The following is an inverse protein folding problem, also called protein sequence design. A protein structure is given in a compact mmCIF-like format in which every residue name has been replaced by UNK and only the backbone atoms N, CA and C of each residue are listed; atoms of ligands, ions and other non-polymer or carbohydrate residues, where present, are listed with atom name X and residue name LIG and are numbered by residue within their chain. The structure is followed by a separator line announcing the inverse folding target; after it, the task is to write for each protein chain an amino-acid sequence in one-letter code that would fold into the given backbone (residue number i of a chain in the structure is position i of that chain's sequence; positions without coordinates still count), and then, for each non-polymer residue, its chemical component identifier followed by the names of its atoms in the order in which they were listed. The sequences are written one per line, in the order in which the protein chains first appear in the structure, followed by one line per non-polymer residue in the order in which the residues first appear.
data_IF_994251840314
#
_entry.id   IF_994251840314
#
_cell.length_a   1.000
_cell.length_b   1.000
_cell.length_c   1.000
_cell.angle_alpha   90.00
_cell.angle_beta   90.00
_cell.angle_gamma   90.00
#
_symmetry.space_group_name_H-M   'P 1'
#
loop_
_entity.id
_entity.type
_entity.pdbx_description
1 polymer ?
#
# COMPACT_ATOMS: atom_id res chain seq x y z
N UNK A 1 10.82 -20.62 -37.06
CA UNK A 1 10.83 -21.13 -35.68
C UNK A 1 12.00 -20.49 -34.92
N UNK A 2 13.27 -21.15 -34.92
CA UNK A 2 14.57 -20.99 -34.24
C UNK A 2 14.71 -19.48 -34.00
N UNK A 3 14.81 -18.50 -35.06
CA UNK A 3 14.45 -17.29 -35.21
C UNK A 3 13.22 -16.09 -34.55
N UNK A 4 12.52 -16.89 -33.96
CA UNK A 4 11.33 -16.47 -33.73
C UNK A 4 11.27 -16.33 -32.34
N UNK A 5 11.84 -17.78 -31.39
CA UNK A 5 11.96 -18.62 -30.45
C UNK A 5 13.29 -17.14 -29.45
N UNK A 6 14.40 -16.95 -30.45
CA UNK A 6 15.46 -15.94 -30.17
C UNK A 6 15.08 -14.44 -30.07
N UNK A 7 13.89 -13.87 -30.91
CA UNK A 7 13.75 -12.45 -30.84
C UNK A 7 12.88 -12.69 -29.49
N UNK A 8 11.75 -13.74 -29.02
CA UNK A 8 10.96 -13.86 -27.94
C UNK A 8 12.09 -13.24 -26.45
N UNK A 9 12.91 -14.57 -26.81
CA UNK A 9 14.31 -15.09 -25.16
C UNK A 9 14.61 -13.04 -25.69
N UNK A 10 15.16 -12.81 -26.33
CA UNK A 10 15.91 -11.16 -26.49
C UNK A 10 15.01 -10.37 -25.72
N UNK A 11 13.55 -10.13 -26.38
CA UNK A 11 12.44 -9.17 -25.80
C UNK A 11 12.04 -9.40 -24.47
N UNK A 12 11.71 -10.85 -23.86
CA UNK A 12 11.87 -10.59 -23.05
C UNK A 12 13.16 -10.70 -21.70
N UNK A 13 14.40 -11.18 -22.06
CA UNK A 13 15.40 -10.44 -21.44
C UNK A 13 16.02 -8.95 -21.38
N UNK A 14 15.22 -8.06 -22.43
CA UNK A 14 15.83 -6.89 -22.37
C UNK A 14 14.18 -5.96 -20.99
N UNK A 15 13.20 -7.22 -21.18
CA UNK A 15 12.26 -6.38 -20.21
C UNK A 15 12.34 -6.58 -18.53
N UNK A 16 13.27 -8.03 -18.63
CA UNK A 16 13.77 -8.34 -17.02
C UNK A 16 14.29 -7.29 -16.79
N UNK A 17 15.52 -6.81 -17.69
CA UNK A 17 16.61 -6.09 -17.12
C UNK A 17 16.16 -4.76 -17.04
N UNK A 18 15.19 -4.16 -17.88
CA UNK A 18 14.64 -2.64 -17.36
C UNK A 18 14.15 -2.83 -16.20
N UNK A 19 12.85 -3.82 -15.82
CA UNK A 19 12.93 -3.93 -14.65
C UNK A 19 13.77 -3.76 -13.18
N UNK A 20 14.46 -4.83 -13.47
CA UNK A 20 15.69 -4.91 -12.33
C UNK A 20 16.93 -3.45 -12.52
N UNK A 21 16.60 -2.70 -13.86
CA UNK A 21 17.42 -1.54 -13.41
C UNK A 21 16.56 -0.60 -13.11
N UNK A 22 15.22 -0.03 -13.32
CA UNK A 22 14.08 0.35 -12.56
C UNK A 22 13.82 0.05 -11.21
N UNK A 23 14.07 -0.92 -10.67
CA UNK A 23 13.84 -0.96 -9.01
C UNK A 23 15.31 -0.80 -8.77
N UNK A 24 15.84 -0.55 -9.13
CA UNK A 24 17.45 -0.62 -8.80
C UNK A 24 17.62 1.15 -8.64
N UNK A 25 16.87 1.76 -8.95
CA UNK A 25 16.79 3.31 -9.40
C UNK A 25 15.53 3.83 -8.06
N UNK A 26 15.44 3.07 -7.63
CA UNK A 26 14.18 3.26 -6.94
C UNK A 26 14.94 3.34 -5.30
N UNK A 27 16.28 3.11 -4.87
CA UNK A 27 17.37 3.04 -3.93
C UNK A 27 17.05 4.80 -3.81
N UNK A 28 17.29 5.71 -4.93
CA UNK A 28 17.94 7.03 -4.66
C UNK A 28 15.81 7.86 -5.22
N UNK A 29 15.09 7.47 -5.86
CA UNK A 29 14.18 7.79 -6.88
C UNK A 29 12.71 7.27 -6.11
N UNK A 30 11.74 8.10 -6.23
CA UNK A 30 10.36 8.26 -5.77
C UNK A 30 9.36 7.92 -7.04
N UNK A 31 8.85 6.83 -7.03
CA UNK A 31 8.04 6.89 -8.66
C UNK A 31 7.01 7.74 -8.21
N UNK A 32 7.08 9.13 -9.50
CA UNK A 32 5.76 9.98 -9.36
C UNK A 32 4.02 9.72 -9.61
N UNK A 33 4.42 8.35 -10.08
CA UNK A 33 3.03 7.80 -10.64
C UNK A 33 3.51 6.10 -11.22
N UNK A 34 2.49 4.97 -10.34
CA UNK A 34 2.49 3.97 -11.02
C UNK A 34 1.94 3.56 -12.04
N UNK A 35 2.10 2.19 -12.22
CA UNK A 35 1.50 1.31 -13.55
C UNK A 35 -0.20 1.62 -12.67
N UNK A 36 -0.53 1.02 -11.84
CA UNK A 36 -1.98 1.25 -10.77
C UNK A 36 -2.60 2.35 -11.74
N UNK A 37 -1.85 3.59 -10.67
CA UNK A 37 -2.00 4.92 -10.92
C UNK A 37 -3.15 5.13 -12.38
N UNK A 38 -2.02 5.07 -13.16
CA UNK A 38 -2.05 4.97 -14.73
C UNK A 38 -3.95 4.57 -15.18
N UNK A 39 -3.94 3.00 -14.69
CA UNK A 39 -4.86 2.72 -14.97
C UNK A 39 -6.77 3.53 -14.23
N UNK A 40 -5.93 3.95 -13.24
CA UNK A 40 -7.47 4.64 -12.78
C UNK A 40 -8.10 5.50 -13.32
N UNK A 41 -7.06 6.38 -14.43
CA UNK A 41 -7.36 7.66 -15.09
C UNK A 41 -7.93 8.73 -14.65
N UNK A 42 -7.63 8.91 -13.23
CA UNK A 42 -8.14 10.24 -12.62
C UNK A 42 -7.19 11.11 -12.08
N UNK A 43 -7.48 11.83 -11.82
CA UNK A 43 -6.14 12.82 -10.82
C UNK A 43 -5.70 12.31 -9.75
N UNK A 44 -4.16 11.97 -9.65
CA UNK A 44 -3.75 10.88 -8.51
C UNK A 44 -3.51 12.17 -7.58
N UNK A 45 -3.71 11.94 -6.20
CA UNK A 45 -3.29 13.15 -5.23
C UNK A 45 -1.91 11.68 -4.55
N UNK A 46 -1.15 12.27 -4.62
CA UNK A 46 0.46 11.36 -3.76
C UNK A 46 1.54 12.62 -3.97
N UNK A 47 1.02 12.74 -2.50
CA UNK A 47 2.95 13.43 -1.97
C UNK A 47 3.23 12.05 -0.86
N UNK A 48 4.54 12.42 -1.23
CA UNK A 48 5.27 11.56 -0.77
C UNK A 48 5.36 11.53 1.02
N UNK A 49 6.22 10.34 1.32
CA UNK A 49 6.09 10.85 3.12
C UNK A 49 7.81 9.89 3.37
N UNK A 50 8.74 10.38 3.81
CA UNK A 50 9.87 9.09 4.26
C UNK A 50 9.18 8.64 5.32
N UNK A 51 9.65 7.25 5.14
CA UNK A 51 9.23 6.02 6.26
C UNK A 51 9.17 6.83 7.87
N UNK A 52 10.49 7.56 8.17
CA UNK A 52 11.27 8.34 9.45
C UNK A 52 10.22 9.44 9.54
N UNK A 53 9.19 9.50 9.22
CA UNK A 53 8.13 10.51 9.62
C UNK A 53 6.63 10.15 9.61
N UNK A 54 6.43 8.61 9.20
CA UNK A 54 5.37 8.04 9.51
C UNK A 54 5.31 7.37 10.72
N UNK A 55 3.96 7.41 11.66
CA UNK A 55 4.00 6.72 12.99
C UNK A 55 4.47 5.37 13.02
N UNK A 56 4.72 5.20 14.01
CA UNK A 56 5.33 3.48 14.59
C UNK A 56 3.94 2.98 14.56
N UNK A 57 2.98 3.49 15.10
CA UNK A 57 2.01 2.54 14.96
C UNK A 57 1.10 2.50 13.46
N UNK A 58 1.29 3.21 12.51
CA UNK A 58 1.11 2.61 11.25
C UNK A 58 1.84 1.94 10.36
N UNK A 59 3.41 2.34 11.23
CA UNK A 59 4.51 1.02 10.10
C UNK A 59 3.87 -0.11 10.86
N UNK A 60 3.95 -0.06 11.96
CA UNK A 60 3.47 -1.96 12.89
C UNK A 60 2.48 -2.86 12.24
N UNK A 61 1.31 -1.15 12.38
CA UNK A 61 0.10 -2.10 11.91
C UNK A 61 -0.25 -2.32 10.26
N UNK A 62 0.85 -1.82 9.59
CA UNK A 62 1.00 -2.10 8.00
C UNK A 62 1.35 -3.48 8.13
N UNK A 63 3.29 -3.93 9.15
CA UNK A 63 3.77 -5.07 9.01
C UNK A 63 2.30 -5.98 9.44
N UNK A 64 1.87 -6.03 10.89
CA UNK A 64 0.76 -7.10 10.93
C UNK A 64 0.12 -7.51 10.03
N UNK A 65 -0.96 -6.92 9.08
CA UNK A 65 -1.56 -6.85 9.08
C UNK A 65 -1.48 -7.34 7.41
N UNK A 66 -0.71 -6.59 6.74
CA UNK A 66 -0.23 -7.02 5.40
C UNK A 66 0.48 -8.16 5.07
N UNK A 67 1.78 -7.86 5.72
CA UNK A 67 2.82 -8.93 6.06
C UNK A 67 3.95 -9.20 7.14
N UNK A 68 3.11 -9.74 7.97
CA UNK A 68 3.84 -10.44 9.37
C UNK A 68 5.36 -10.56 9.57
N UNK A 69 5.70 -11.17 7.98
CA UNK A 69 6.77 -11.72 7.86
C UNK A 69 7.56 -11.11 7.42
N UNK A 70 7.58 -9.75 6.78
CA UNK A 70 8.36 -9.10 6.30
C UNK A 70 9.96 -8.50 7.13
N UNK A 71 10.13 -8.39 8.70
CA UNK A 71 10.93 -8.14 9.43
C UNK A 71 11.55 -9.44 9.04
N UNK A 72 11.31 -10.97 9.34
CA UNK A 72 12.06 -11.62 9.40
C UNK A 72 12.55 -12.58 8.33
N UNK A 73 11.85 -12.43 6.70
CA UNK A 73 11.54 -13.40 5.85
C UNK A 73 11.87 -12.40 4.82
N UNK A 74 12.67 -11.89 4.58
CA UNK A 74 12.45 -10.86 3.37
C UNK A 74 12.88 -11.51 2.20
N UNK A 75 11.62 -11.99 1.48
CA UNK A 75 11.56 -12.95 0.01
C UNK A 75 10.40 -11.71 -0.53
N UNK A 76 10.30 -12.24 -1.87
CA UNK A 76 9.80 -11.59 -2.68
C UNK A 76 7.91 -12.22 -2.90
N UNK A 77 8.70 -13.59 -2.76
CA UNK A 77 7.29 -14.47 -2.63
C UNK A 77 7.88 -15.79 -1.80
N UNK A 78 6.14 -15.78 -0.59
CA UNK A 78 6.27 -16.91 0.02
C UNK A 78 5.98 -18.43 -1.15
N UNK A 79 7.01 -18.65 -1.55
CA UNK A 79 6.71 -20.19 -2.64
C UNK A 79 5.65 -21.32 -2.09
N UNK A 80 5.68 -21.62 -0.47
CA UNK A 80 4.84 -22.31 -0.14
C UNK A 80 3.52 -21.92 -0.06
N UNK A 81 2.90 -20.75 0.24
CA UNK A 81 1.53 -19.76 -0.37
C UNK A 81 1.36 -19.76 -1.40
N UNK A 82 2.28 -19.25 -2.12
CA UNK A 82 1.94 -19.34 -3.49
C UNK A 82 1.72 -20.58 -4.46
N UNK A 83 2.01 -21.54 -3.87
CA UNK A 83 1.96 -22.65 -4.70
C UNK A 83 0.38 -23.49 -3.95
N UNK A 84 -0.01 -22.98 -2.33
CA UNK A 84 -1.12 -22.95 -2.25
C UNK A 84 -2.72 -21.97 -3.16
N UNK A 85 -1.85 -21.15 -3.13
CA UNK A 85 -2.96 -19.77 -4.32
C UNK A 85 -3.11 -20.47 -5.31
N UNK A 86 -2.14 -20.82 -6.02
CA UNK A 86 -1.95 -21.32 -7.27
C UNK A 86 -3.67 -22.45 -7.71
N UNK A 87 -2.86 -23.56 -6.54
CA UNK A 87 -3.87 -25.05 -6.19
C UNK A 87 -5.56 -24.26 -6.24
N UNK A 88 -5.52 -23.21 -4.97
CA UNK A 88 -6.48 -22.73 -4.63
C UNK A 88 -7.49 -22.33 -6.02
N UNK A 89 -6.81 -21.79 -6.48
CA UNK A 89 -7.36 -20.71 -7.84
C UNK A 89 -7.62 -22.05 -8.62
N UNK A 90 -6.65 -23.10 -9.30
CA UNK A 90 -7.16 -23.94 -9.87
C UNK A 90 -8.48 -24.92 -9.89
N UNK A 91 -8.57 -25.10 -8.32
CA UNK A 91 -10.01 -25.40 -7.27
C UNK A 91 -11.02 -24.54 -7.48
N UNK A 92 -11.16 -23.42 -7.77
CA UNK A 92 -11.91 -22.17 -8.21
C UNK A 92 -12.43 -21.99 -6.60
N UNK A 93 -11.69 -22.35 -5.35
CA UNK A 93 -11.85 -21.94 -4.08
C UNK A 93 -11.46 -20.44 -3.82
N UNK A 94 -11.10 -20.02 -2.93
CA UNK A 94 -10.58 -18.76 -2.36
C UNK A 94 -9.50 -19.02 -1.98
N UNK A 95 -8.84 -17.68 -2.29
CA UNK A 95 -7.38 -17.50 -2.27
C UNK A 95 -7.37 -17.48 -0.40
N UNK A 96 -6.80 -18.35 0.12
CA UNK A 96 -6.56 -18.01 1.63
C UNK A 96 -5.07 -17.47 2.29
N UNK A 97 -4.46 -17.15 1.46
CA UNK A 97 -3.45 -15.93 1.93
C UNK A 97 -3.58 -14.91 1.07
N UNK A 98 -3.33 -13.37 1.58
CA UNK A 98 -2.71 -12.26 1.02
C UNK A 98 -1.61 -12.13 0.11
N UNK A 99 -1.70 -11.32 -0.72
CA UNK A 99 -0.04 -11.22 -1.23
C UNK A 99 1.25 -10.57 -0.10
N UNK A 100 2.17 -10.71 0.36
CA UNK A 100 3.38 -9.99 0.91
C UNK A 100 3.56 -8.68 0.15
N UNK A 101 4.32 -7.61 1.06
CA UNK A 101 3.92 -6.64 0.71
C UNK A 101 5.22 -6.04 -0.66
N UNK A 102 6.22 -7.06 -0.68
CA UNK A 102 7.67 -7.00 -2.00
C UNK A 102 6.09 -7.10 -3.47
N UNK A 103 5.21 -8.17 -2.97
CA UNK A 103 4.00 -8.75 -4.63
C UNK A 103 3.17 -7.52 -4.93
N UNK A 104 2.71 -6.59 -4.17
CA UNK A 104 1.50 -5.97 -4.11
C UNK A 104 2.45 -4.57 -4.39
N UNK A 105 3.56 -4.30 -4.00
CA UNK A 105 4.26 -3.13 -4.34
C UNK A 105 4.47 -3.53 -5.91
N UNK A 106 5.52 -4.70 -6.07
CA UNK A 106 5.95 -4.74 -7.61
C UNK A 106 5.20 -4.80 -8.57
N UNK A 107 3.68 -5.00 -7.98
CA UNK A 107 2.93 -5.24 -9.24
C UNK A 107 1.70 -3.51 -9.11
N UNK A 108 1.58 -3.02 -7.89
CA UNK A 108 1.60 -1.58 -8.44
C UNK A 108 2.31 -0.82 -8.76
N UNK A 109 3.92 -0.94 -9.15
CA UNK A 109 4.39 -0.19 -10.14
C UNK A 109 4.83 -0.42 -11.09
N UNK A 110 4.10 -1.59 -11.29
CA UNK A 110 4.90 -2.05 -13.12
C UNK A 110 3.69 -2.99 -13.91
N UNK A 111 2.86 -3.37 -13.01
CA UNK A 111 1.42 -4.24 -13.77
C UNK A 111 0.03 -3.24 -13.49
N UNK A 112 -0.58 -3.90 -14.34
CA UNK A 112 -1.95 -3.08 -14.46
C UNK A 112 -2.87 -4.38 -13.51
N UNK A 113 -4.37 -4.20 -13.20
CA UNK A 113 -5.11 -4.72 -12.62
C UNK A 113 -5.75 -6.09 -13.03
N UNK A 114 -5.21 -7.00 -12.79
CA UNK A 114 -5.73 -8.78 -13.58
C UNK A 114 -5.91 -9.40 -12.55
N UNK A 115 -7.34 -10.08 -13.21
CA UNK A 115 -7.00 -11.21 -12.66
C UNK A 115 -6.36 -13.28 -13.59
N UNK A 116 -5.84 -12.55 -14.25
CA UNK A 116 -5.16 -13.44 -15.49
C UNK A 116 -3.95 -14.01 -14.36
N UNK A 117 -3.73 -15.33 -14.43
CA UNK A 117 -2.89 -16.14 -13.93
C UNK A 117 -1.30 -16.02 -14.47
N UNK A 118 -1.27 -15.53 -15.83
CA UNK A 118 0.24 -15.02 -16.44
C UNK A 118 0.38 -14.05 -15.32
N UNK A 119 -0.38 -13.05 -15.24
CA UNK A 119 -0.09 -11.71 -14.41
C UNK A 119 0.47 -12.22 -12.56
N UNK A 120 -0.14 -13.64 -12.42
CA UNK A 120 0.27 -13.75 -11.14
C UNK A 120 1.94 -14.47 -11.11
N UNK A 121 2.15 -14.98 -12.05
CA UNK A 121 3.63 -15.36 -12.53
C UNK A 121 4.81 -14.33 -12.58
N UNK A 122 3.87 -13.18 -13.08
CA UNK A 122 4.91 -11.90 -13.08
C UNK A 122 5.18 -11.13 -12.00
N UNK A 123 3.86 -11.04 -11.11
CA UNK A 123 4.35 -10.63 -9.71
C UNK A 123 5.11 -11.19 -9.30
N UNK A 124 5.17 -12.12 -8.99
CA UNK A 124 5.98 -13.25 -8.42
C UNK A 124 8.07 -12.92 -8.67
N UNK A 125 8.11 -13.31 -10.39
CA UNK A 125 9.28 -12.35 -10.99
C UNK A 125 9.34 -11.27 -10.24
N UNK A 126 8.57 -10.52 -10.44
CA UNK A 126 9.38 -9.14 -10.42
C UNK A 126 8.81 -8.64 -9.01
N UNK A 127 8.05 -9.30 -8.04
CA UNK A 127 8.37 -9.25 -6.30
C UNK A 127 10.22 -9.82 -5.68
N UNK A 128 10.41 -10.90 -6.62
CA UNK A 128 11.76 -11.61 -6.12
C UNK A 128 12.66 -10.64 -6.97
N UNK A 129 12.75 -9.43 -7.93
CA UNK A 129 14.06 -8.59 -8.46
C UNK A 129 13.42 -8.26 -7.41
N UNK A 130 12.75 -7.24 -7.14
CA UNK A 130 12.37 -5.85 -6.21
C UNK A 130 13.05 -5.96 -4.96
N UNK A 131 13.15 -7.42 -4.15
CA UNK A 131 13.79 -7.12 -2.95
C UNK A 131 15.04 -7.72 -2.52
N UNK A 132 15.68 -8.27 -4.07
CA UNK A 132 17.02 -8.08 -4.26
C UNK A 132 17.71 -6.99 -4.60
N UNK A 133 16.77 -5.82 -5.36
CA UNK A 133 17.61 -4.14 -6.07
C UNK A 133 17.29 -3.93 -4.58
N UNK A 134 16.40 -3.54 -3.69
CA UNK A 134 15.78 -2.63 -2.77
C UNK A 134 15.88 -3.09 -1.27
N UNK A 135 16.17 -2.36 -0.05
CA UNK A 135 16.15 -2.66 1.52
C UNK A 135 14.50 -2.65 1.72
N UNK A 136 14.58 -4.10 2.72
CA UNK A 136 12.74 -4.00 3.13
C UNK A 136 12.92 -2.89 3.90
N UNK A 137 13.45 -1.52 4.34
CA UNK A 137 13.01 -0.67 4.85
C UNK A 137 12.21 0.13 3.67
N UNK A 138 12.60 0.48 2.37
CA UNK A 138 12.66 0.82 1.66
C UNK A 138 11.89 -0.07 0.43
N UNK A 139 11.24 -0.89 0.83
CA UNK A 139 9.92 -1.56 0.28
C UNK A 139 8.69 -1.20 0.95
N UNK A 140 9.12 -0.96 2.47
CA UNK A 140 7.97 -0.74 3.13
C UNK A 140 7.81 1.06 3.12
N UNK A 141 8.70 1.61 2.98
CA UNK A 141 8.29 2.82 2.51
C UNK A 141 7.60 3.73 1.25
N UNK A 142 7.90 2.46 0.28
CA UNK A 142 7.62 2.86 -1.13
C UNK A 142 5.76 2.19 -0.75
N UNK A 143 5.82 1.33 -0.10
CA UNK A 143 4.38 0.52 -0.38
C UNK A 143 2.99 1.70 0.70
N UNK A 144 3.77 2.20 1.77
CA UNK A 144 3.04 3.52 2.37
C UNK A 144 3.15 4.72 1.37
N UNK A 145 3.60 4.76 0.26
CA UNK A 145 3.32 5.38 -0.43
C UNK A 145 2.60 5.99 -2.17
N UNK A 146 2.66 4.38 -2.05
CA UNK A 146 1.98 4.09 -3.08
C UNK A 146 1.08 3.25 -3.03
N UNK A 147 0.59 3.09 -1.82
CA UNK A 147 -0.79 1.88 -1.68
C UNK A 147 -2.07 3.03 -1.82
N UNK A 148 -3.23 2.63 -2.19
CA UNK A 148 -4.50 3.26 -2.46
C UNK A 148 -5.22 2.68 -0.93
N UNK A 149 -5.89 4.24 -0.76
CA UNK A 149 -6.39 4.39 0.29
C UNK A 149 -7.93 5.51 0.22
N UNK A 150 -8.19 5.69 -0.77
CA UNK A 150 -9.64 5.94 -1.51
C UNK A 150 -9.35 5.83 -3.10
N UNK A 151 -10.42 6.43 -3.28
CA UNK A 151 -10.76 7.26 -5.01
C UNK A 151 -9.55 8.16 -5.08
N UNK A 152 -8.59 8.15 -5.97
CA UNK A 152 -8.11 8.57 -6.13
C UNK A 152 -6.51 9.15 -5.29
N UNK A 153 -6.89 8.75 -4.31
CA UNK A 153 -5.79 8.90 -2.78
C UNK A 153 -4.71 7.98 -2.57
N UNK A 154 -3.72 8.22 -2.93
CA UNK A 154 -2.49 7.31 -2.54
C UNK A 154 -1.15 7.94 -2.12
N UNK A 155 -0.91 7.20 -1.27
CA UNK A 155 0.06 6.82 0.18
C UNK A 155 -0.60 7.99 1.49
N UNK A 156 0.18 7.36 2.30
CA UNK A 156 0.24 7.62 4.04
C UNK A 156 -0.28 9.23 4.33
N UNK A 157 0.60 9.99 3.09
CA UNK A 157 0.56 11.58 3.31
C UNK A 157 -1.06 11.72 3.57
N UNK A 158 -1.12 11.78 2.06
CA UNK A 158 -2.88 12.25 1.64
C UNK A 158 -3.70 11.67 2.06
N UNK A 159 -3.58 10.10 2.55
CA UNK A 159 -4.48 9.35 3.22
C UNK A 159 -4.70 9.97 4.58
N UNK A 160 -3.80 10.14 5.58
CA UNK A 160 -4.09 11.12 6.65
C UNK A 160 -4.56 12.04 6.79
N UNK A 161 -4.15 13.07 6.22
CA UNK A 161 -4.76 14.10 6.26
C UNK A 161 -6.05 14.39 5.33
N UNK A 162 -6.57 13.47 4.48
CA UNK A 162 -7.39 13.96 3.72
C UNK A 162 -8.67 13.14 5.04
N UNK A 163 -8.42 11.82 5.94
CA UNK A 163 -9.35 11.18 6.00
C UNK A 163 -8.99 11.72 8.15
N UNK A 164 -8.46 12.43 8.56
CA UNK A 164 -8.12 12.62 9.56
C UNK A 164 -7.66 14.30 10.07
N UNK A 165 -7.56 14.43 8.78
CA UNK A 165 -6.66 16.78 9.48
C UNK A 165 -5.49 16.37 10.17
N UNK A 166 -4.40 15.35 9.86
CA UNK A 166 -3.35 15.40 10.59
C UNK A 166 -2.09 14.74 9.82
N UNK A 167 -1.21 14.97 9.99
CA UNK A 167 0.33 14.49 9.41
C UNK A 167 0.58 12.67 9.92
N UNK A 168 1.42 12.27 8.66
CA UNK A 168 1.51 10.70 8.88
C UNK A 168 2.12 10.35 10.09
N UNK A 169 2.91 11.44 11.01
CA UNK A 169 3.51 11.01 12.18
C UNK A 169 2.64 11.18 13.67
N UNK A 170 1.36 11.99 13.39
CA UNK A 170 0.19 11.93 14.64
C UNK A 170 -0.47 11.07 14.89
N UNK A 171 -0.38 10.15 13.54
CA UNK A 171 -1.51 8.88 13.63
C UNK A 171 -1.76 8.18 14.47
N UNK A 172 -2.59 8.14 15.34
CA UNK A 172 -3.08 7.30 16.65
C UNK A 172 -2.96 5.76 16.22
N UNK A 173 -3.01 4.81 17.08
CA UNK A 173 -3.09 3.00 17.20
C UNK A 173 -4.43 2.51 16.08
N UNK A 174 -5.30 3.51 16.59
CA UNK A 174 -6.96 3.32 16.03
C UNK A 174 -7.29 4.02 14.46
N UNK A 175 -6.42 5.18 14.42
CA UNK A 175 -6.43 5.41 12.99
C UNK A 175 -5.61 4.95 11.74
N UNK A 176 -4.66 3.95 12.62
CA UNK A 176 -3.70 2.96 11.57
C UNK A 176 -4.86 1.77 11.39
N UNK A 177 -5.47 0.78 12.59
CA UNK A 177 -6.26 0.00 11.85
C UNK A 177 -7.11 0.38 11.17
N UNK A 178 -8.04 1.55 11.31
CA UNK A 178 -9.12 2.19 10.11
C UNK A 178 -8.25 2.38 8.55
N UNK A 179 -7.31 2.80 8.53
CA UNK A 179 -6.31 2.83 7.47
C UNK A 179 -6.09 1.42 6.74
N UNK A 180 -5.81 0.19 7.69
CA UNK A 180 -5.32 -0.86 6.86
C UNK A 180 -6.64 -1.69 6.57
N UNK A 181 -8.02 -1.21 7.11
CA UNK A 181 -8.86 -1.74 7.07
C UNK A 181 -9.43 -0.83 5.85
N UNK A 182 -9.10 -0.09 5.30
CA UNK A 182 -9.49 0.53 3.18
C UNK A 182 -8.72 -0.11 2.89
N UNK A 183 -7.44 -0.20 3.01
CA UNK A 183 -6.49 -1.14 1.87
C UNK A 183 -7.12 -2.69 0.61
N UNK A 184 -8.34 -3.54 1.54
CA UNK A 184 -8.89 -3.98 0.53
C UNK A 184 -9.72 -4.04 -0.38
N UNK A 185 -10.24 -2.55 -0.46
CA UNK A 185 -11.44 -1.95 -1.10
C UNK A 185 -11.29 -0.41 -1.16
N UNK A 186 -10.56 0.30 -1.58
CA UNK A 186 -9.95 1.95 -1.17
C UNK A 186 -11.15 2.21 -2.05
N UNK A 187 -11.56 1.88 -3.21
CA UNK A 187 -12.62 2.78 -4.07
C UNK A 187 -13.80 2.83 -3.36
N UNK A 188 -14.19 2.27 -2.51
CA UNK A 188 -15.54 2.68 -1.22
C UNK A 188 -15.16 3.53 -0.24
N UNK A 189 -13.56 3.94 0.13
CA UNK A 189 -12.88 4.48 1.04
C UNK A 189 -13.50 5.72 1.11
N UNK A 190 -14.76 6.65 1.45
CA UNK A 190 -15.26 7.87 1.36
C UNK A 190 -15.00 8.75 2.33
N UNK A 191 -14.70 10.23 2.61
CA UNK A 191 -14.82 10.94 4.04
C UNK A 191 -15.78 11.24 4.50
N UNK A 192 -16.09 11.63 5.52
CA UNK A 192 -17.09 12.04 6.31
C UNK A 192 -16.99 13.40 6.27
N UNK A 193 -18.08 14.66 6.01
CA UNK A 193 -18.12 15.56 6.36
C UNK A 193 -17.51 16.10 7.79
N UNK A 194 -17.81 15.85 8.94
CA UNK A 194 -17.13 15.63 9.93
C UNK A 194 -15.61 15.41 10.35
N UNK A 195 -15.28 14.74 8.82
CA UNK A 195 -13.87 13.74 8.95
C UNK A 195 -13.85 12.33 9.23
N UNK A 196 -12.91 11.72 9.38
CA UNK A 196 -12.84 10.25 9.39
C UNK A 196 -13.26 9.40 8.05
N UNK A 197 -13.53 8.03 8.05
CA UNK A 197 -13.57 7.52 7.03
C UNK A 197 -15.46 7.27 6.93
N UNK A 198 -16.22 7.64 6.53
CA UNK A 198 -17.50 6.86 6.11
C UNK A 198 -17.85 5.80 6.45
N UNK A 199 -18.27 5.52 6.98
CA UNK A 199 -18.88 3.98 7.51
C UNK A 199 -20.60 3.75 8.09
N UNK A 200 -20.96 5.16 6.85
CA UNK A 200 -22.80 4.77 6.83
C UNK A 200 -23.34 3.55 6.86
N UNK A 201 -24.00 3.09 7.61
CA UNK A 201 -24.55 1.56 6.92
C UNK A 201 -25.82 2.05 5.91
N UNK A 202 -26.38 3.08 5.65
CA UNK A 202 -26.97 3.15 5.01
C UNK A 202 -26.44 3.52 3.39
N UNK A 203 -25.28 3.76 3.30
CA UNK A 203 -24.89 4.17 2.14
C UNK A 203 -24.76 2.38 1.77
N UNK A 204 -24.52 1.67 0.41
CA UNK A 204 -23.54 0.61 -0.46
C UNK A 204 -22.20 0.43 0.25
N UNK A 205 -21.41 2.45 0.00
CA UNK A 205 -19.59 2.29 0.23
C UNK A 205 -19.82 1.94 1.30
N UNK A 206 -20.37 3.02 2.44
CA UNK A 206 -20.01 2.90 3.99
C UNK A 206 -20.64 1.29 4.81
N UNK A 207 -21.84 0.64 3.68
CA UNK A 207 -21.40 -0.71 4.90
C UNK A 207 -20.67 -1.51 4.02
N UNK A 208 -19.92 -1.77 2.95
CA UNK A 208 -18.53 -2.05 2.79
C UNK A 208 -17.48 -1.67 3.63
N UNK A 209 -17.04 -0.36 3.72
CA UNK A 209 -15.97 -0.01 4.23
C UNK A 209 -16.28 -0.20 5.86
N UNK A 210 -17.43 -0.11 6.93
CA UNK A 210 -17.70 -0.39 7.58
C UNK A 210 -17.50 -2.19 8.37
N UNK A 211 -17.88 -2.99 7.54
CA UNK A 211 -17.66 -4.07 7.59
C UNK A 211 -15.76 -4.38 7.65
N UNK A 212 -15.19 -3.42 6.69
CA UNK A 212 -13.56 -3.96 6.44
C UNK A 212 -12.64 -3.55 7.28
N UNK A 213 -13.02 -2.16 8.14
CA UNK A 213 -12.78 -1.66 9.44
C UNK A 213 -13.00 -1.93 10.47
N UNK A 214 -14.36 -2.58 10.72
CA UNK A 214 -14.65 -3.57 11.65
C UNK A 214 -13.61 -4.75 11.68
N UNK A 215 -13.41 -5.16 10.80
CA UNK A 215 -12.53 -6.53 10.73
C UNK A 215 -11.39 -5.85 11.28
N UNK A 216 -10.89 -5.21 10.32
CA UNK A 216 -9.44 -4.72 11.25
C UNK A 216 -9.11 -4.36 12.50
N UNK A 217 -9.84 -3.02 12.91
CA UNK A 217 -10.14 -3.22 14.05
C UNK A 217 -9.96 -4.30 15.66
N UNK A 218 -10.62 -5.19 14.50
CA UNK A 218 -10.59 -6.72 15.70
C UNK A 218 -9.32 -7.57 15.10
N UNK A 219 -8.85 -7.72 13.64
CA UNK A 219 -7.84 -8.70 13.74
C UNK A 219 -6.82 -8.04 14.23
N UNK A 220 -5.89 -6.81 13.56
CA UNK A 220 -5.31 -5.95 13.14
C UNK A 220 -4.76 -5.89 14.84
N UNK A 221 -5.26 -5.62 16.00
CA UNK A 221 -4.47 -5.57 17.27
C UNK A 221 -3.92 -6.99 17.88
N UNK A 222 -4.69 -7.86 17.25
CA UNK A 222 -4.68 -9.11 17.93
C UNK A 222 -2.86 -9.37 17.11
N UNK A 223 -2.98 -9.30 15.88
CA UNK A 223 -2.22 -9.86 15.13
C UNK A 223 -0.66 -9.41 15.29
N UNK A 224 -1.28 -7.85 15.61
CA UNK A 224 0.17 -6.58 15.96
C UNK A 224 0.86 -7.37 17.89
N UNK A 225 -0.15 -7.93 18.41
CA UNK A 225 0.14 -8.34 19.84
C UNK A 225 1.03 -9.35 19.62
N UNK A 226 0.33 -10.35 18.83
CA UNK A 226 0.83 -12.19 18.62
C UNK A 226 2.42 -11.57 17.60
N UNK A 227 2.62 -10.61 17.00
CA UNK A 227 4.09 -10.63 16.53
C UNK A 227 4.76 -9.40 16.98
N UNK A 228 3.97 -9.15 17.98
CA UNK A 228 5.49 -8.77 18.89
C UNK A 228 5.29 -7.07 19.40
N UNK A 229 4.25 -6.20 18.76
CA UNK A 229 3.99 -4.93 18.64
C UNK A 229 4.61 -4.53 18.00
N UNK A 230 5.42 -2.90 18.98
CA UNK A 230 5.64 -2.50 18.38
C UNK A 230 7.94 -2.62 18.04
N UNK A 231 7.80 -4.16 18.66
CA UNK A 231 9.30 -4.66 18.77
C UNK A 231 9.84 -4.70 16.44
N UNK A 232 8.19 -4.76 15.89
CA UNK A 232 8.72 -5.50 14.75
C UNK A 232 9.23 -3.96 13.86
N UNK A 233 9.11 -2.70 14.65
CA UNK A 233 10.06 -1.88 13.91
C UNK A 233 11.65 -2.01 13.97
N UNK A 234 11.91 -2.84 15.47
CA UNK A 234 13.51 -3.42 15.66
C UNK A 234 13.89 -4.33 14.70
N UNK A 235 13.04 -5.27 14.53
CA UNK A 235 13.47 -6.30 13.56
C UNK A 235 13.35 -5.75 12.43
N UNK A 236 12.35 -4.83 11.82
CA UNK A 236 12.85 -4.21 10.36
C UNK A 236 14.05 -3.16 10.48
N UNK A 237 14.92 -3.28 11.39
CA UNK A 237 15.95 -2.06 11.57
C UNK A 237 15.48 -0.66 11.78
N UNK A 238 14.39 -0.53 12.04
CA UNK A 238 13.56 0.96 12.00
C UNK A 238 14.09 1.70 13.57
N UNK A 239 15.07 2.37 13.75
CA UNK A 239 15.83 2.70 14.98
C UNK A 239 15.35 4.23 15.62
N UNK A 240 15.14 5.00 14.46
CA UNK A 240 14.75 6.57 14.19
C UNK A 240 12.78 6.11 13.98
N UNK A 241 12.06 7.00 15.21
CA UNK A 241 10.86 7.27 15.05
C UNK A 241 10.40 8.62 14.88
N UNK A 242 9.50 8.92 14.00
CA UNK A 242 8.97 10.35 13.66
C UNK A 242 8.12 11.26 15.15
N UNK A 243 8.59 10.90 15.80
CA UNK A 243 8.52 11.91 17.43
C UNK A 243 9.95 12.59 17.89
N UNK A 244 10.94 11.50 16.95
CA UNK A 244 12.38 12.11 17.43
C UNK A 244 12.79 12.43 16.39
N UNK A 245 12.49 12.87 15.17
CA UNK A 245 13.26 13.62 13.95
C UNK A 245 12.77 15.18 13.63
N UNK A 246 13.78 16.20 13.63
CA UNK A 246 13.29 17.13 12.95
C UNK A 246 12.44 17.41 11.51
N UNK A 247 12.01 18.64 11.64
CA UNK A 247 11.15 18.97 10.55
C UNK A 247 11.99 18.80 9.12
N UNK A 248 11.98 18.44 7.65
CA UNK A 248 12.66 18.10 6.57
C UNK A 248 11.68 17.87 5.48
N UNK A 249 12.36 17.51 4.50
CA UNK A 249 12.03 17.32 3.01
C UNK A 249 11.68 15.99 3.21
N UNK A 250 10.16 15.46 2.61
CA UNK A 250 9.36 14.89 2.95
C UNK A 250 8.71 14.43 4.27
N UNK A 251 8.55 15.30 4.92
CA UNK A 251 7.66 15.49 6.19
C UNK A 251 6.36 15.17 6.58
N UNK A 252 6.19 15.32 5.41
CA UNK A 252 4.31 15.62 5.09
C UNK A 252 3.34 16.57 6.49
N UNK A 253 4.09 17.43 7.08
CA UNK A 253 3.58 17.68 8.46
C UNK A 253 2.91 19.09 7.67
N UNK A 254 2.71 19.40 6.96
CA UNK A 254 1.93 20.27 6.26
C UNK A 254 0.46 19.77 5.08
N UNK A 255 -0.71 19.81 5.17
CA UNK A 255 -1.30 19.36 4.74
C UNK A 255 -1.52 20.31 2.90
N UNK A 256 -1.16 18.58 2.02
CA UNK A 256 -1.07 19.00 0.82
C UNK A 256 -2.57 19.97 0.59
N UNK A 257 -1.55 20.92 -1.25
CA UNK A 257 -2.84 22.42 -1.62
C UNK A 257 -4.09 21.52 -1.79
N UNK A 258 -3.05 20.42 -2.53
CA UNK A 258 -4.68 19.37 -3.41
C UNK A 258 -5.98 18.68 -2.54
N UNK A 259 -5.26 17.44 -1.37
CA UNK A 259 -6.03 17.46 -0.14
C UNK A 259 -6.96 18.46 0.06
N UNK A 260 -6.56 19.77 0.52
CA UNK A 260 -7.36 20.85 0.91
C UNK A 260 -8.34 21.35 0.09
N UNK A 261 -8.18 21.27 -1.24
CA UNK A 261 -9.10 21.53 -2.43
C UNK A 261 -9.92 20.34 -2.33
N UNK A 262 -9.57 19.49 -2.47
CA UNK A 262 -10.87 18.65 -2.41
C UNK A 262 -11.24 18.20 -1.19
N UNK A 263 -11.16 18.64 0.50
CA UNK A 263 -12.15 18.30 1.09
C UNK A 263 -12.69 19.98 1.30
N UNK A 264 -12.47 21.10 0.50
CA UNK A 264 -13.12 21.90 0.79
C UNK A 264 -14.07 22.43 -0.21
N UNK A 265 -13.95 20.94 -1.73
CA UNK A 265 -15.09 20.58 -2.47
C UNK A 265 -16.31 19.66 -2.22
N UNK A 266 -15.84 18.98 -1.41
CA UNK A 266 -17.00 17.73 -0.52
C UNK A 266 -17.97 18.76 0.53
N UNK A 267 -17.02 19.76 0.97
CA UNK A 267 -17.97 20.57 2.21
C UNK A 267 -19.21 21.76 1.50
N UNK A 268 -18.63 21.77 -0.11
CA UNK A 268 -19.57 22.72 -0.36
C UNK A 268 -20.74 22.22 -0.71
N UNK A 269 -20.13 21.13 -1.80
CA UNK A 269 -21.36 20.00 -2.00
C UNK A 269 -22.36 19.51 -1.30
N UNK A 270 -21.91 19.41 0.26
CA UNK A 270 -22.79 18.25 1.14
C UNK A 270 -23.43 19.76 1.63
N UNK A 271 -23.10 20.70 1.54
CA UNK A 271 -23.99 22.04 2.03
C UNK A 271 -24.75 22.77 0.86
N UNK A 272 -25.22 22.11 -0.03
CA UNK A 272 -25.54 22.23 -1.14
C UNK A 272 -26.61 21.46 -0.99
N UNK A 273 -26.73 20.03 -0.32
CA UNK A 273 -27.69 19.06 -0.60
C UNK A 273 -28.61 18.78 0.65
N UNK A 274 -28.10 19.91 1.75
CA UNK A 274 -28.60 19.51 2.74
C UNK A 274 -29.74 20.74 3.17
#
# INVERSE_FOLDING_TARGET
MRHALVYLAVVFLSLDFAAEAYFISLNWMNPPVTAYMLEGGGEHLHDYVSLKYVSPYMIAATIAHEDAQLPTQFTGVDWNQWWNRVTAYLRHSKDPYGSPIPEQLAKNLLLWPSKNPIRKILDAVLAEQLVHAISKQRVLELYLNEAQFGPDIYGACDATWYYFGEPPDDISLNQAYELMGVLPSPVHAHRRPSGGIDMNPATPDGRIERGLIQNAEFYVPRDLEFDGGLNLLTEMGITSTAYSEPNGPGDCRSMPPDIRKLIAAEQRSSAVTS
#
